data_IF_070321571969
#
_entry.id   IF_070321571969
#
_cell.length_a   1.000
_cell.length_b   1.000
_cell.length_c   1.000
_cell.angle_alpha   90.00
_cell.angle_beta   90.00
_cell.angle_gamma   90.00
#
_symmetry.space_group_name_H-M   'P 1'
#
loop_
_entity.id
_entity.type
_entity.pdbx_description
1 polymer ?
#
# COMPACT_ATOMS: atom_id res chain seq x y z
N UNK A 1 -14.29 1.27 2.58
CA UNK A 1 -12.64 1.34 2.36
C UNK A 1 -12.36 -0.13 1.97
N UNK A 2 -11.55 -0.52 0.53
CA UNK A 2 -11.84 -1.44 -0.15
C UNK A 2 -10.35 -2.17 -0.06
N UNK A 3 -10.41 -3.41 -0.19
CA UNK A 3 -9.40 -4.22 -0.51
C UNK A 3 -8.99 -3.91 -2.18
N UNK A 4 -7.60 -3.86 -2.34
CA UNK A 4 -7.05 -4.12 -3.33
C UNK A 4 -6.17 -5.56 -3.60
N UNK A 5 -6.49 -6.27 -5.53
CA UNK A 5 -5.65 -7.64 -5.27
C UNK A 5 -4.21 -7.03 -5.32
N UNK A 6 -3.23 -7.84 -5.42
CA UNK A 6 -1.95 -7.79 -5.76
C UNK A 6 -2.19 -9.42 -6.83
N UNK A 7 -0.58 -9.19 -7.32
CA UNK A 7 -0.45 -10.16 -8.46
C UNK A 7 -0.39 -12.18 -7.13
N UNK A 8 0.37 -11.57 -6.09
CA UNK A 8 0.07 -12.76 -5.31
C UNK A 8 -0.70 -13.22 -5.17
N UNK A 9 -0.78 -14.74 -5.05
CA UNK A 9 -1.94 -15.32 -5.44
C UNK A 9 -2.77 -15.21 -4.34
N UNK A 10 -4.13 -14.30 -3.88
CA UNK A 10 -5.27 -14.72 -3.04
C UNK A 10 -4.27 -12.86 -2.34
N UNK A 11 -3.42 -12.04 -2.54
CA UNK A 11 -2.79 -11.43 -1.38
C UNK A 11 -3.80 -9.64 -1.61
N UNK A 12 -4.10 -9.12 -1.09
CA UNK A 12 -4.85 -8.18 -1.13
C UNK A 12 -4.20 -7.13 -0.35
N UNK A 13 -4.41 -5.93 -0.56
CA UNK A 13 -3.52 -4.40 0.15
C UNK A 13 -4.90 -4.00 0.77
N UNK A 14 -5.39 -3.46 2.00
CA UNK A 14 -6.30 -2.54 2.54
C UNK A 14 -5.82 -1.32 1.74
N UNK A 15 -6.77 -0.32 1.75
CA UNK A 15 -6.43 1.20 1.61
C UNK A 15 -8.02 1.71 2.28
N UNK A 16 -7.22 3.16 2.06
CA UNK A 16 -8.35 4.35 2.28
C UNK A 16 -8.08 5.53 0.98
N UNK A 17 -9.48 5.92 0.57
CA UNK A 17 -9.56 6.61 -0.53
C UNK A 17 -10.13 7.82 -0.22
N UNK A 18 -9.82 8.91 -0.26
CA UNK A 18 -10.32 10.50 -0.16
C UNK A 18 -11.74 10.60 -1.03
N UNK A 19 -11.35 10.03 -2.28
CA UNK A 19 -11.86 10.15 -3.50
C UNK A 19 -11.45 11.02 -4.43
N UNK A 20 -11.88 11.33 -5.67
CA UNK A 20 -11.46 12.24 -6.62
C UNK A 20 -12.36 13.44 -6.14
N UNK A 21 -11.37 14.83 -6.20
CA UNK A 21 -12.14 15.84 -5.66
C UNK A 21 -12.54 16.78 -7.24
N UNK A 22 -14.13 17.12 -6.91
CA UNK A 22 -14.55 17.48 -8.36
C UNK A 22 -14.31 18.88 -9.13
N UNK A 23 -14.75 18.73 -9.64
CA UNK A 23 -14.55 20.32 -11.03
C UNK A 23 -13.38 20.88 -11.06
N UNK A 24 -12.33 20.30 -10.79
CA UNK A 24 -10.86 20.80 -10.73
C UNK A 24 -9.97 19.48 -10.80
N UNK A 25 -8.95 20.10 -11.76
CA UNK A 25 -7.66 19.04 -11.39
C UNK A 25 -7.02 18.74 -9.98
N UNK A 26 -6.70 17.83 -9.51
CA UNK A 26 -6.14 17.39 -8.20
C UNK A 26 -5.37 16.13 -8.49
N UNK A 27 -4.20 16.44 -7.57
CA UNK A 27 -3.03 15.32 -7.53
C UNK A 27 -3.33 14.40 -6.42
N UNK A 28 -3.32 12.77 -7.06
CA UNK A 28 -3.39 11.41 -6.70
C UNK A 28 -1.93 11.44 -5.98
N UNK A 29 -2.04 11.59 -4.06
CA UNK A 29 -1.06 11.45 -3.51
C UNK A 29 -1.05 9.79 -2.97
N UNK A 30 -0.76 9.09 -3.37
CA UNK A 30 -0.66 7.45 -2.72
C UNK A 30 0.48 7.61 -1.74
N UNK A 31 0.32 7.21 -0.44
CA UNK A 31 0.80 7.31 1.11
C UNK A 31 0.95 5.69 1.23
N UNK A 32 2.21 5.09 0.96
CA UNK A 32 2.09 3.64 1.96
C UNK A 32 2.91 3.34 2.86
N UNK A 33 1.99 2.99 3.93
CA UNK A 33 1.90 2.89 5.27
C UNK A 33 3.24 1.89 5.80
N UNK A 34 4.01 2.90 6.27
CA UNK A 34 5.01 2.37 7.50
C UNK A 34 4.88 2.01 8.71
N UNK A 35 5.35 3.33 9.36
CA UNK A 35 4.87 3.35 10.86
C UNK A 35 4.06 4.49 11.10
N UNK A 36 3.56 5.14 9.83
CA UNK A 36 2.49 6.46 10.59
C UNK A 36 1.58 6.32 10.10
N UNK A 37 0.26 6.87 10.43
CA UNK A 37 -1.05 7.11 10.48
C UNK A 37 -1.42 8.14 9.39
N UNK A 38 -2.32 7.92 8.50
CA UNK A 38 -2.49 9.22 7.68
C UNK A 38 -4.00 9.38 7.86
N UNK A 39 -4.75 8.59 8.36
CA UNK A 39 -5.79 8.78 8.75
C UNK A 39 -6.37 10.36 9.00
N UNK A 40 -5.53 11.28 10.18
CA UNK A 40 -6.12 12.24 9.92
C UNK A 40 -5.50 13.29 8.82
N UNK A 41 -5.08 12.95 7.93
CA UNK A 41 -4.45 13.52 6.61
C UNK A 41 -5.92 13.93 5.92
N UNK A 42 -7.13 13.06 5.49
CA UNK A 42 -7.83 12.62 4.91
C UNK A 42 -8.79 14.16 4.68
N UNK A 43 -8.74 15.01 5.63
CA UNK A 43 -9.61 16.43 5.57
C UNK A 43 -9.31 17.13 4.88
N UNK A 44 -8.00 16.89 4.77
CA UNK A 44 -7.11 18.30 4.28
C UNK A 44 -6.60 17.67 2.94
N UNK A 45 -7.72 16.48 1.93
CA UNK A 45 -6.88 16.06 0.79
C UNK A 45 -8.24 17.49 0.04
N UNK A 46 -9.46 17.31 0.03
CA UNK A 46 -9.95 18.67 -1.08
C UNK A 46 -9.48 19.79 -0.74
N UNK A 47 -9.15 20.50 0.34
CA UNK A 47 -8.90 22.04 0.34
C UNK A 47 -7.45 22.38 -0.25
N UNK A 48 -6.59 20.96 -0.44
CA UNK A 48 -5.44 21.04 -1.43
C UNK A 48 -5.69 20.88 -2.60
N UNK A 49 -6.43 20.70 -3.10
CA UNK A 49 -6.59 19.86 -4.11
C UNK A 49 -5.64 18.34 -4.30
N UNK A 50 -5.86 18.02 -3.61
CA UNK A 50 -5.29 16.12 -3.49
C UNK A 50 -6.53 15.11 -3.72
N UNK A 51 -5.75 13.90 -4.05
CA UNK A 51 -6.49 12.69 -3.63
C UNK A 51 -5.91 11.78 -2.80
N UNK A 52 -6.01 11.62 -1.58
CA UNK A 52 -5.26 10.87 -0.62
C UNK A 52 -5.65 9.40 -0.67
N UNK A 53 -4.68 8.40 -0.67
CA UNK A 53 -4.76 6.91 -0.71
C UNK A 53 -3.92 6.50 -0.08
N UNK A 54 -4.51 5.88 0.98
CA UNK A 54 -3.12 5.55 2.52
C UNK A 54 -3.56 3.61 2.02
N UNK A 55 -2.40 3.15 1.65
CA UNK A 55 -2.31 2.09 1.82
C UNK A 55 -1.84 1.54 2.45
N UNK A 56 -2.24 0.40 3.19
CA UNK A 56 -1.84 -0.67 4.28
C UNK A 56 -0.84 -1.68 3.55
N UNK A 57 0.45 -1.87 3.66
CA UNK A 57 1.41 -3.10 3.12
C UNK A 57 0.86 -4.54 3.75
N UNK A 58 1.18 -5.49 3.43
CA UNK A 58 1.03 -6.63 3.83
C UNK A 58 1.78 -6.67 5.30
N UNK A 59 1.16 -7.49 6.01
CA UNK A 59 0.93 -7.62 7.32
C UNK A 59 0.36 -6.05 8.77
N UNK A 60 0.37 -5.41 7.84
CA UNK A 60 -0.75 -4.33 8.48
C UNK A 60 -2.10 -4.51 8.49
N UNK A 61 -2.79 -3.83 9.73
CA UNK A 61 -4.70 -4.20 9.92
C UNK A 61 -4.84 -4.30 8.57
N UNK A 62 -5.48 -5.02 8.49
CA UNK A 62 -6.86 -5.88 7.44
C UNK A 62 -6.25 -5.88 6.26
N UNK A 63 -4.72 -5.95 5.46
CA UNK A 63 -4.35 -6.39 4.92
C UNK A 63 -3.79 -8.07 4.45
N UNK A 64 -3.57 -8.62 3.95
CA UNK A 64 -3.12 -9.89 3.69
C UNK A 64 -1.92 -10.24 4.69
N UNK A 65 -1.73 -10.94 5.72
CA UNK A 65 -0.66 -11.48 6.00
C UNK A 65 0.52 -12.11 5.27
N UNK A 66 1.90 -11.68 6.02
CA UNK A 66 3.07 -12.44 5.65
C UNK A 66 2.70 -13.02 5.11
N UNK A 67 3.48 -14.69 4.37
CA UNK A 67 3.65 -15.83 5.20
C UNK A 67 4.59 -16.16 5.95
N UNK A 68 5.20 -17.47 6.51
CA UNK A 68 5.87 -17.66 7.37
C UNK A 68 7.30 -18.05 6.69
N UNK A 69 7.14 -18.31 5.63
CA UNK A 69 8.45 -17.98 4.76
C UNK A 69 8.84 -16.36 4.83
N UNK A 70 8.00 -16.04 4.40
CA UNK A 70 7.99 -14.47 4.20
C UNK A 70 8.85 -14.07 5.71
N UNK A 71 8.10 -14.27 6.61
CA UNK A 71 8.66 -13.51 8.14
C UNK A 71 10.29 -14.04 8.09
N UNK A 72 10.75 -15.57 7.76
CA UNK A 72 12.16 -16.19 7.95
C UNK A 72 12.73 -15.19 7.12
N UNK A 73 12.44 -14.84 5.97
CA UNK A 73 13.30 -14.15 4.99
C UNK A 73 13.73 -12.76 5.74
N UNK A 74 13.21 -12.67 6.36
CA UNK A 74 13.64 -10.86 7.14
C UNK A 74 14.03 -11.19 8.80
N UNK A 75 14.12 -12.73 8.95
CA UNK A 75 14.56 -12.56 10.56
C UNK A 75 15.88 -12.48 10.73
N UNK A 76 16.56 -12.36 12.08
CA UNK A 76 17.53 -11.74 11.98
C UNK A 76 18.65 -12.42 11.86
N UNK A 77 19.52 -12.63 10.98
CA UNK A 77 20.62 -13.29 10.91
C UNK A 77 19.96 -13.91 9.33
N UNK A 78 18.96 -13.30 8.61
CA UNK A 78 18.97 -14.55 7.41
C UNK A 78 19.87 -13.73 6.47
N UNK A 79 20.29 -14.43 5.25
CA UNK A 79 20.93 -13.70 4.32
C UNK A 79 20.77 -12.25 3.49
N UNK A 80 21.71 -11.54 3.37
CA UNK A 80 21.29 -10.18 2.98
C UNK A 80 20.45 -10.24 1.82
N UNK A 81 20.79 -11.20 0.84
CA UNK A 81 19.76 -11.59 -0.51
C UNK A 81 19.04 -11.77 -0.64
N UNK A 82 18.31 -12.89 0.66
CA UNK A 82 17.31 -13.13 0.97
C UNK A 82 16.08 -11.92 1.19
N UNK A 83 17.02 -11.40 2.26
CA UNK A 83 15.95 -10.17 2.51
C UNK A 83 16.65 -8.32 1.75
N UNK A 84 16.85 -8.76 0.47
CA UNK A 84 16.78 -8.05 -0.50
C UNK A 84 15.68 -8.47 -1.60
N UNK A 85 15.25 -10.23 -1.87
CA UNK A 85 14.62 -10.12 -2.53
C UNK A 85 13.32 -9.87 -1.72
N UNK A 86 13.31 -9.90 -0.70
CA UNK A 86 11.84 -9.81 -0.19
C UNK A 86 11.30 -8.13 -0.03
N UNK A 87 12.49 -7.38 0.41
CA UNK A 87 11.96 -5.78 -0.49
C UNK A 87 11.57 -5.63 -1.41
N UNK A 88 12.49 -6.44 -2.95
CA UNK A 88 12.04 -6.18 -4.24
C UNK A 88 10.81 -6.63 -4.00
N UNK A 89 10.33 -7.50 -4.00
CA UNK A 89 8.94 -8.13 -4.35
C UNK A 89 7.77 -7.02 -3.66
N UNK A 90 7.99 -6.84 -1.88
CA UNK A 90 7.30 -5.38 -1.43
C UNK A 90 6.98 -4.39 -2.09
N UNK A 91 7.91 -4.12 -2.97
CA UNK A 91 8.15 -3.25 -4.20
C UNK A 91 7.48 -2.90 -5.03
N UNK A 92 7.56 -4.42 -5.68
CA UNK A 92 6.12 -5.00 -6.86
C UNK A 92 5.02 -4.47 -6.34
N UNK A 93 4.80 -5.13 -5.27
CA UNK A 93 3.02 -5.27 -4.49
C UNK A 93 2.56 -4.21 -4.91
N UNK A 94 3.18 -3.41 -4.27
CA UNK A 94 2.92 -1.88 -4.09
C UNK A 94 2.60 -0.95 -5.87
N UNK A 95 3.83 -1.76 -6.82
CA UNK A 95 3.42 -1.04 -8.11
C UNK A 95 2.35 -2.13 -8.35
N UNK A 96 2.20 -3.32 -8.49
CA UNK A 96 0.87 -3.70 -8.74
C UNK A 96 -0.62 -3.24 -7.99
N UNK A 97 -0.72 -2.88 -6.59
CA UNK A 97 -1.09 -1.91 -6.12
C UNK A 97 -1.64 -0.82 -7.18
N UNK A 98 -0.88 -0.08 -7.49
CA UNK A 98 -1.00 1.52 -8.20
C UNK A 98 -1.37 0.92 -10.32
N UNK A 99 -0.79 0.11 -10.12
CA UNK A 99 -0.99 -0.76 -12.01
C UNK A 99 -2.52 -0.43 -11.80
N UNK A 100 -3.38 -1.27 -11.02
CA UNK A 100 -4.65 -2.20 -10.57
C UNK A 100 -5.29 -0.83 -10.25
N UNK A 101 -5.00 0.12 -9.72
CA UNK A 101 -5.90 1.25 -9.10
C UNK A 101 -6.04 2.55 -10.19
N UNK A 102 -4.91 2.46 -11.24
CA UNK A 102 -5.26 3.26 -11.85
C UNK A 102 -6.15 3.21 -13.38
N UNK A 103 -6.51 1.69 -13.31
CA UNK A 103 -7.66 1.06 -13.99
C UNK A 103 -8.51 0.84 -13.53
N UNK A 104 -9.41 1.04 -12.55
CA UNK A 104 -10.45 0.59 -11.67
C UNK A 104 -11.38 1.81 -11.95
#
# INVERSE_FOLDING_TARGET
>A
MPLAPVKEEGAQLYYEDSGPVEGVHYTTLVLVHGTAIFHPMMPFAEPNGLRIVAVNRRNYPVSTADTAEDLLAIAKGSPAETQSAFLARQGLEIAEFLSWFIEM
#
